data_IF_509690000647
#
_entry.id   IF_509690000647
#
_cell.length_a   1.000
_cell.length_b   1.000
_cell.length_c   1.000
_cell.angle_alpha   90.00
_cell.angle_beta   90.00
_cell.angle_gamma   90.00
#
_symmetry.space_group_name_H-M   'P 1'
#
loop_
_entity.id
_entity.type
_entity.pdbx_description
1 polymer ?
#
# COMPACT_ATOMS: atom_id res chain seq x y z
N UNK A 1 20.61 -9.13 -10.71
CA UNK A 1 20.44 -10.14 -9.43
C UNK A 1 20.45 -8.79 -8.87
N UNK A 2 20.23 -7.94 -8.72
CA UNK A 2 19.26 -6.65 -7.66
C UNK A 2 18.10 -6.06 -8.19
N UNK A 3 18.40 -5.69 -9.45
CA UNK A 3 17.64 -5.01 -10.58
C UNK A 3 16.30 -5.60 -10.77
N UNK A 4 16.42 -7.10 -10.88
CA UNK A 4 15.26 -7.51 -10.82
C UNK A 4 14.17 -7.79 -9.86
N UNK A 5 14.91 -7.64 -8.31
CA UNK A 5 13.98 -7.79 -7.24
C UNK A 5 13.19 -6.14 -6.95
N UNK A 6 14.21 -5.21 -7.60
CA UNK A 6 13.49 -3.68 -7.92
C UNK A 6 12.66 -3.61 -8.55
N UNK A 7 12.26 -4.31 -10.24
CA UNK A 7 11.60 -3.99 -11.08
C UNK A 7 10.31 -5.08 -10.07
N UNK A 8 10.39 -6.20 -9.90
CA UNK A 8 9.58 -6.89 -9.07
C UNK A 8 8.85 -6.07 -7.98
N UNK A 9 9.38 -5.23 -7.20
CA UNK A 9 9.21 -4.33 -6.48
C UNK A 9 7.39 -3.58 -6.76
N UNK A 10 8.39 -2.86 -8.22
CA UNK A 10 7.39 -2.16 -8.64
C UNK A 10 6.33 -2.38 -9.87
N UNK A 11 6.60 -3.33 -10.28
CA UNK A 11 5.62 -4.38 -11.37
C UNK A 11 3.75 -4.31 -10.79
N UNK A 12 3.88 -4.71 -9.56
CA UNK A 12 2.69 -5.53 -8.56
C UNK A 12 2.00 -6.60 -9.24
N UNK A 13 2.69 -7.55 -9.92
CA UNK A 13 2.64 -8.14 -10.80
C UNK A 13 1.94 -9.48 -9.73
N UNK A 14 0.30 -9.27 -9.89
CA UNK A 14 -0.61 -10.43 -8.73
C UNK A 14 0.30 -11.32 -8.06
N UNK A 15 0.75 -11.32 -7.32
CA UNK A 15 1.96 -12.12 -6.25
C UNK A 15 1.07 -13.09 -5.76
N UNK A 16 -0.04 -14.03 -6.18
CA UNK A 16 -1.06 -14.72 -5.35
C UNK A 16 -2.00 -14.85 -6.25
N UNK A 17 -2.24 -15.24 -7.59
CA UNK A 17 -3.13 -15.90 -8.41
C UNK A 17 -3.36 -17.84 -8.15
N UNK A 18 -2.42 -17.63 -7.57
CA UNK A 18 -2.17 -19.42 -7.98
C UNK A 18 -2.00 -19.56 -6.11
N UNK A 19 -1.58 -18.64 -5.28
CA UNK A 19 -0.94 -19.17 -3.82
C UNK A 19 0.48 -19.94 -4.05
N UNK A 20 1.27 -19.70 -5.16
CA UNK A 20 2.34 -20.69 -4.70
C UNK A 20 3.27 -19.37 -5.13
N UNK A 21 4.31 -19.57 -4.12
CA UNK A 21 5.58 -18.86 -4.24
C UNK A 21 6.59 -19.39 -4.82
N UNK A 22 6.81 -18.67 -6.39
CA UNK A 22 7.74 -19.35 -6.93
C UNK A 22 9.18 -19.05 -6.61
N UNK A 23 9.48 -19.82 -6.22
CA UNK A 23 11.31 -19.17 -5.79
C UNK A 23 12.24 -18.94 -6.37
N UNK A 24 12.39 -19.77 -7.51
CA UNK A 24 13.16 -20.27 -8.64
C UNK A 24 13.33 -18.27 -9.18
N UNK A 25 12.06 -18.52 -9.40
CA UNK A 25 11.78 -17.71 -10.42
C UNK A 25 11.58 -15.93 -9.62
N UNK A 26 11.74 -15.89 -8.51
CA UNK A 26 11.89 -14.52 -8.13
C UNK A 26 13.41 -13.85 -7.53
N UNK A 27 13.75 -12.56 -7.05
CA UNK A 27 14.85 -11.57 -6.79
C UNK A 27 14.82 -11.83 -5.12
N UNK A 28 13.67 -12.29 -4.49
CA UNK A 28 14.39 -12.88 -2.96
C UNK A 28 13.59 -14.25 -2.55
N UNK A 29 14.02 -15.19 -1.80
CA UNK A 29 13.29 -15.90 -1.30
C UNK A 29 12.01 -15.89 -0.73
N UNK A 30 11.47 -17.01 -0.21
CA UNK A 30 9.93 -16.95 0.23
C UNK A 30 10.16 -16.40 1.65
N UNK A 31 10.82 -16.69 2.20
CA UNK A 31 11.44 -15.92 3.51
C UNK A 31 11.30 -14.56 3.95
N UNK A 32 11.32 -13.40 2.83
CA UNK A 32 11.48 -12.66 2.35
C UNK A 32 9.99 -11.70 1.40
N UNK A 33 9.21 -12.60 1.04
CA UNK A 33 7.93 -12.24 0.90
C UNK A 33 7.53 -11.40 1.11
N UNK A 34 7.49 -10.44 2.63
CA UNK A 34 6.57 -9.39 3.36
C UNK A 34 7.49 -8.24 2.35
N UNK A 35 8.62 -8.33 1.91
CA UNK A 35 9.19 -6.89 1.19
C UNK A 35 8.53 -6.49 0.18
N UNK A 36 7.81 -7.52 -0.38
CA UNK A 36 6.88 -7.00 -1.66
C UNK A 36 5.13 -6.16 -1.27
N UNK A 37 4.79 -6.26 0.38
CA UNK A 37 3.95 -5.28 1.04
C UNK A 37 4.27 -3.71 0.54
N UNK A 38 5.63 -3.22 0.68
CA UNK A 38 6.18 -2.53 0.85
C UNK A 38 6.30 -1.19 -0.22
N UNK A 39 6.08 -1.50 -1.77
CA UNK A 39 6.75 -0.55 -2.17
C UNK A 39 4.98 -0.31 -3.13
N UNK A 40 4.92 -1.51 -3.76
CA UNK A 40 3.36 -1.57 -4.76
C UNK A 40 3.27 -3.04 -3.97
N UNK A 41 2.38 -2.82 -3.32
CA UNK A 41 1.23 -3.75 -2.21
C UNK A 41 0.18 -4.35 -3.39
N UNK A 42 0.19 -5.13 -4.16
CA UNK A 42 -0.88 -5.50 -5.06
C UNK A 42 -2.18 -5.65 -4.44
N UNK A 43 -1.86 -6.43 -3.04
CA UNK A 43 -2.82 -7.56 -2.03
C UNK A 43 -3.89 -7.19 -1.48
N UNK A 44 -3.26 -5.50 -0.96
CA UNK A 44 -4.53 -5.11 0.01
C UNK A 44 -4.26 -3.55 -0.19
N UNK A 45 -3.17 -2.89 -1.36
CA UNK A 45 -2.85 -1.65 -1.15
C UNK A 45 -2.21 -0.81 0.04
N UNK A 46 -1.93 -1.24 1.36
CA UNK A 46 -1.49 -1.09 2.12
C UNK A 46 0.12 -1.01 1.54
N UNK A 47 0.77 -0.05 1.58
CA UNK A 47 1.97 0.37 0.34
C UNK A 47 2.54 1.73 1.39
N UNK A 48 3.88 2.08 1.29
CA UNK A 48 4.29 3.55 1.79
C UNK A 48 3.93 4.43 0.41
N UNK A 49 4.30 4.43 -0.58
CA UNK A 49 3.86 5.05 -1.76
C UNK A 49 1.72 5.49 -1.04
N UNK A 50 1.45 4.80 -0.92
CA UNK A 50 0.31 5.16 -0.18
C UNK A 50 0.54 6.14 0.59
N UNK A 51 0.93 6.21 1.63
CA UNK A 51 0.97 6.86 2.54
C UNK A 51 1.74 8.09 2.97
N UNK A 52 1.73 8.28 1.68
CA UNK A 52 3.37 9.81 0.51
C UNK A 52 2.64 10.47 0.31
N UNK A 53 1.32 10.05 -0.47
CA UNK A 53 0.83 10.99 -1.54
C UNK A 53 -0.58 11.27 -0.33
N UNK A 54 -0.71 10.39 0.10
CA UNK A 54 -2.09 10.85 0.64
C UNK A 54 -2.02 11.90 1.47
N UNK A 55 -0.60 11.90 2.91
CA UNK A 55 -0.16 13.32 3.30
C UNK A 55 -0.14 14.59 2.58
N UNK A 56 0.74 14.16 1.25
CA UNK A 56 0.82 15.11 0.64
C UNK A 56 0.28 15.99 0.04
N UNK A 57 -1.07 15.10 -1.06
CA UNK A 57 -2.11 15.82 -1.13
C UNK A 57 -2.88 16.19 -0.82
N UNK A 58 -2.92 16.05 0.50
CA UNK A 58 -4.07 16.57 1.86
C UNK A 58 -3.62 18.31 2.37
N UNK A 59 -2.57 17.86 2.26
CA UNK A 59 -1.02 19.02 2.52
C UNK A 59 -1.61 20.02 1.43
N UNK A 60 -1.39 20.01 0.39
CA UNK A 60 -1.10 20.70 -0.75
C UNK A 60 -2.52 20.85 -1.23
N UNK A 61 -3.35 20.56 -1.16
CA UNK A 61 -5.66 20.84 -1.10
C UNK A 61 -5.42 21.59 -0.36
N UNK A 62 -5.07 21.63 0.53
CA UNK A 62 -5.90 21.92 2.09
C UNK A 62 -7.25 21.22 2.69
N UNK A 63 -7.11 19.68 1.79
CA UNK A 63 -8.36 19.10 2.38
C UNK A 63 -8.05 18.18 3.63
N UNK A 64 -8.99 18.06 4.80
CA UNK A 64 -8.15 17.17 5.71
C UNK A 64 -8.95 15.84 4.97
N UNK A 65 -7.90 14.78 5.56
CA UNK A 65 -8.04 13.44 5.66
C UNK A 65 -7.75 12.90 6.86
N UNK A 66 -8.47 11.78 7.44
CA UNK A 66 -8.26 10.95 8.75
C UNK A 66 -7.22 10.09 8.52
N UNK A 67 -6.16 10.16 7.70
CA UNK A 67 -4.68 9.53 7.87
C UNK A 67 -4.04 10.19 7.70
N UNK A 68 -3.23 10.45 8.58
CA UNK A 68 -2.15 11.65 9.37
C UNK A 68 -0.70 10.89 9.70
N UNK A 69 0.03 11.66 9.97
CA UNK A 69 1.02 11.23 10.48
C UNK A 69 1.34 10.27 11.49
N UNK A 70 0.30 10.98 12.52
CA UNK A 70 0.51 10.05 13.98
C UNK A 70 -0.40 8.84 13.43
N UNK A 71 -1.01 8.51 12.40
CA UNK A 71 -1.41 7.31 11.45
C UNK A 71 -0.28 6.13 11.10
N UNK A 72 0.76 6.81 10.34
CA UNK A 72 1.42 6.56 10.12
C UNK A 72 2.97 5.89 10.91
N UNK A 73 2.76 6.59 12.16
CA UNK A 73 3.74 6.25 13.03
C UNK A 73 3.35 5.43 13.74
N UNK A 74 1.96 5.31 14.27
CA UNK A 74 1.46 4.29 15.18
C UNK A 74 1.22 2.79 14.34
N UNK A 75 0.79 2.98 12.48
CA UNK A 75 1.09 1.54 11.83
C UNK A 75 2.39 0.83 11.87
N UNK A 76 3.72 1.62 11.75
CA UNK A 76 4.89 1.46 11.56
C UNK A 76 4.94 0.66 13.18
N UNK A 77 5.22 1.48 14.54
CA UNK A 77 5.02 0.20 15.61
C UNK A 77 4.57 -0.71 16.07
N UNK A 78 3.41 -0.95 15.48
CA UNK A 78 2.49 -2.11 15.16
C UNK A 78 2.69 -3.08 14.37
N UNK A 79 3.38 -2.61 13.42
CA UNK A 79 3.82 -3.50 12.36
C UNK A 79 4.65 -4.80 12.45
N UNK A 80 4.19 -5.27 12.17
CA UNK A 80 5.11 -7.46 12.23
C UNK A 80 5.28 -8.29 10.91
N UNK A 81 6.15 -9.02 10.73
CA UNK A 81 5.79 -9.80 10.03
C UNK A 81 5.50 -11.12 10.10
N UNK A 82 4.27 -11.49 9.91
CA UNK A 82 3.41 -13.26 10.13
C UNK A 82 3.33 -13.73 8.90
N UNK A 83 2.92 -15.27 8.94
CA UNK A 83 2.72 -15.78 8.50
C UNK A 83 1.51 -15.81 8.00
N UNK A 84 1.03 -15.37 6.32
CA UNK A 84 -0.20 -15.72 6.04
C UNK A 84 -1.34 -16.91 6.31
N UNK A 85 -2.61 -17.03 6.44
CA UNK A 85 -3.16 -18.26 7.56
C UNK A 85 -3.65 -18.77 5.77
N UNK A 86 -3.81 -17.95 5.10
CA UNK A 86 -4.45 -18.44 3.90
C UNK A 86 -3.04 -19.14 2.51
N UNK A 87 -1.99 -17.93 2.48
CA UNK A 87 -0.94 -17.85 1.59
C UNK A 87 0.44 -18.67 1.95
N UNK A 88 0.37 -18.92 3.39
CA UNK A 88 1.82 -19.78 4.13
C UNK A 88 2.92 -18.63 3.93
N UNK A 89 3.32 -17.51 3.62
CA UNK A 89 4.09 -16.99 3.44
C UNK A 89 4.59 -15.68 4.45
N UNK A 90 5.31 -15.45 4.69
CA UNK A 90 5.37 -13.99 5.48
C UNK A 90 4.69 -12.71 4.99
N UNK A 91 3.97 -12.01 5.56
CA UNK A 91 3.39 -10.60 4.91
C UNK A 91 4.15 -9.43 6.53
N UNK A 92 3.75 -8.39 6.17
CA UNK A 92 3.34 -7.59 6.84
C UNK A 92 1.93 -7.46 7.76
N UNK A 93 1.75 -7.62 8.77
CA UNK A 93 0.64 -7.34 9.51
C UNK A 93 0.25 -6.72 10.72
N UNK A 94 -0.68 -6.11 11.00
CA UNK A 94 -0.46 -5.10 11.86
C UNK A 94 -1.32 -5.10 13.14
N UNK A 95 -1.28 -4.51 14.36
CA UNK A 95 -1.83 -5.39 15.12
C UNK A 95 -3.55 -5.05 15.30
N UNK A 96 -4.65 -5.97 15.97
CA UNK A 96 -5.69 -5.22 15.93
C UNK A 96 -6.37 -3.90 16.17
N UNK A 97 -5.45 -3.49 17.73
CA UNK A 97 -5.93 -2.37 17.91
C UNK A 97 -5.79 -1.12 16.56
N UNK A 98 -4.86 -0.95 15.73
CA UNK A 98 -4.79 -0.23 14.79
C UNK A 98 -5.24 -0.40 13.36
N UNK A 99 -6.70 -1.22 14.00
CA UNK A 99 -7.60 -1.65 12.45
C UNK A 99 -7.98 -0.35 11.87
N UNK A 100 -8.36 0.55 12.59
CA UNK A 100 -9.37 1.59 12.12
C UNK A 100 -7.83 2.17 11.35
N UNK A 101 -7.28 2.28 11.84
CA UNK A 101 -5.89 3.46 10.80
C UNK A 101 -5.83 2.85 9.82
N UNK A 102 -5.42 1.05 9.90
CA UNK A 102 -5.18 0.61 8.44
C UNK A 102 -6.55 1.15 7.49
N UNK A 103 -8.18 1.25 7.58
CA UNK A 103 -9.02 1.24 7.37
C UNK A 103 -9.43 2.99 7.13
N UNK A 104 -8.59 4.22 7.64
CA UNK A 104 -8.73 4.95 7.35
C UNK A 104 -7.55 5.48 5.93
N UNK A 105 -6.92 4.43 5.60
CA UNK A 105 -5.90 5.13 4.81
C UNK A 105 -6.90 4.67 3.38
N UNK A 106 -7.81 4.19 2.74
CA UNK A 106 -9.17 3.56 2.14
C UNK A 106 -9.94 4.84 2.15
N UNK A 107 -10.52 5.16 3.32
CA UNK A 107 -11.50 6.48 3.35
C UNK A 107 -10.94 7.35 2.48
N UNK A 108 -9.39 7.66 3.39
CA UNK A 108 -8.66 9.07 2.80
C UNK A 108 -8.64 9.36 1.74
N UNK A 109 -8.05 8.00 0.38
CA UNK A 109 -7.87 7.77 -0.91
C UNK A 109 -9.18 8.18 -0.99
N UNK A 110 -10.64 7.48 -0.72
CA UNK A 110 -11.61 8.15 -1.39
C UNK A 110 -12.41 9.72 -1.33
N UNK A 111 -11.70 9.97 -0.10
CA UNK A 111 -12.25 11.59 0.01
C UNK A 111 -11.11 12.26 -1.07
N UNK A 112 -10.42 12.19 -1.25
CA UNK A 112 -9.22 12.82 -2.23
C UNK A 112 -9.43 12.50 -3.32
N UNK A 113 -9.92 11.20 -3.79
CA UNK A 113 -10.72 11.26 -5.06
C UNK A 113 -11.83 11.76 -5.67
N UNK A 114 -12.87 11.96 -4.59
CA UNK A 114 -14.12 12.50 -4.97
C UNK A 114 -14.17 14.09 -4.96
N UNK A 115 -12.72 14.42 -4.45
CA UNK A 115 -13.05 15.88 -3.90
C UNK A 115 -11.91 16.75 -4.41
N UNK A 116 -10.72 15.93 -4.77
CA UNK A 116 -9.57 16.79 -5.97
C UNK A 116 -9.40 15.93 -6.94
N UNK A 117 -8.96 14.35 -7.32
CA UNK A 117 -8.55 14.20 -8.37
C UNK A 117 -9.68 14.39 -9.09
N UNK A 118 -10.84 13.69 -9.14
CA UNK A 118 -11.82 13.69 -10.06
C UNK A 118 -12.79 14.67 -9.89
N UNK A 119 -12.44 15.82 -9.42
CA UNK A 119 -13.53 17.02 -9.31
C UNK A 119 -13.92 17.55 -10.80
N UNK A 120 -15.04 17.56 -10.93
CA UNK A 120 -15.64 17.54 -12.54
C UNK A 120 -14.59 18.82 -13.28
N UNK A 121 -14.38 19.73 -12.64
CA UNK A 121 -13.42 20.72 -13.76
C UNK A 121 -12.19 20.35 -14.24
N UNK A 122 -11.64 19.41 -13.06
CA UNK A 122 -10.78 18.71 -13.36
C UNK A 122 -10.26 17.77 -14.26
N UNK A 123 -11.81 17.02 -14.11
CA UNK A 123 -11.71 16.03 -15.65
C UNK A 123 -12.10 16.64 -17.13
N UNK A 124 -12.81 17.74 -16.67
CA UNK A 124 -13.02 18.96 -17.49
C UNK A 124 -11.86 19.27 -18.47
N UNK A 125 -10.90 19.82 -18.24
CA UNK A 125 -9.64 20.21 -18.37
C UNK A 125 -8.84 19.36 -18.93
N UNK A 126 -8.66 17.91 -18.32
CA UNK A 126 -8.26 16.96 -18.89
C UNK A 126 -8.78 16.56 -20.21
N UNK A 127 -9.61 16.01 -20.52
CA UNK A 127 -10.60 15.95 -21.42
C UNK A 127 -10.36 16.64 -22.61
N UNK A 128 -9.69 17.94 -22.26
CA UNK A 128 -9.80 19.18 -23.50
C UNK A 128 -8.65 19.05 -24.16
#
# INVERSE_FOLDING_TARGET
MNIKFVEEMISSENFDRSGVWLAETRGRPVEKAFLYDVVANSNDSIDVDKFEYLMRDSFCTGIPIPFNKHSIERLIENARVLPDPIRGFPRICYAKKVADIVLSVGDSRQMLHNLVYQHRVVCAIEAM
#
